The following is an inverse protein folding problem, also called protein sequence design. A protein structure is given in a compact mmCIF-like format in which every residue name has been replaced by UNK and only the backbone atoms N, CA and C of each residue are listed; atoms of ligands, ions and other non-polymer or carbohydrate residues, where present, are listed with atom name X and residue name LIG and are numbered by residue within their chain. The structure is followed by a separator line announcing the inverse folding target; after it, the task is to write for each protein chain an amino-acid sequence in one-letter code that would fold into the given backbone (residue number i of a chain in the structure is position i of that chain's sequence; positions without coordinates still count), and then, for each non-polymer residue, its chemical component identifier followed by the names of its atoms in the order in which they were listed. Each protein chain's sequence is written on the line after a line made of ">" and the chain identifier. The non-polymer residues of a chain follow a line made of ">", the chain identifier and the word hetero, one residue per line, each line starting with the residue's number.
data_IF_601856969781
#
_entry.id   IF_601856969781
#
_cell.length_a   1.000
_cell.length_b   1.000
_cell.length_c   1.000
_cell.angle_alpha   90.00
_cell.angle_beta   90.00
_cell.angle_gamma   90.00
#
_symmetry.space_group_name_H-M   'P 1'
#
loop_
_entity.id
_entity.type
_entity.pdbx_description
1 polymer ?
#
# COMPACT_ATOMS: atom_id res chain seq x y z
N UNK A 1 -16.34 -36.92 7.20
CA UNK A 1 -15.77 -37.01 5.72
C UNK A 1 -15.82 -35.49 4.95
N UNK A 2 -16.95 -34.70 4.99
CA UNK A 2 -17.00 -33.68 4.28
C UNK A 2 -16.13 -32.47 4.67
N UNK A 3 -15.86 -32.15 5.70
CA UNK A 3 -14.72 -31.39 6.57
C UNK A 3 -13.28 -31.45 5.87
N UNK A 4 -12.91 -32.51 5.36
CA UNK A 4 -11.44 -32.75 4.91
C UNK A 4 -11.35 -32.61 3.71
N UNK A 5 -12.31 -33.02 2.81
CA UNK A 5 -12.72 -32.02 1.74
C UNK A 5 -12.35 -30.36 1.65
N UNK A 6 -13.31 -30.12 2.41
CA UNK A 6 -13.23 -28.26 2.17
C UNK A 6 -12.12 -27.71 3.24
N UNK A 7 -11.23 -28.33 3.68
CA UNK A 7 -10.17 -28.41 4.07
C UNK A 7 -8.88 -27.83 3.17
N UNK A 8 -8.83 -29.81 2.83
CA UNK A 8 -8.33 -29.69 1.46
C UNK A 8 -8.59 -28.54 0.26
N UNK A 9 -9.79 -28.03 -0.48
CA UNK A 9 -10.14 -27.21 -0.96
C UNK A 9 -9.52 -25.99 -0.50
N UNK A 10 -9.97 -25.34 0.76
CA UNK A 10 -8.99 -24.08 0.85
C UNK A 10 -7.63 -23.64 0.74
N UNK A 11 -6.98 -25.35 0.99
CA UNK A 11 -5.61 -25.20 1.11
C UNK A 11 -4.97 -25.20 -0.38
N UNK A 12 -5.69 -25.61 -1.59
CA UNK A 12 -5.61 -25.86 -2.74
C UNK A 12 -5.83 -23.96 -3.37
N UNK A 13 -6.96 -23.58 -2.81
CA UNK A 13 -6.90 -21.92 -3.27
C UNK A 13 -6.09 -20.95 -2.83
N UNK A 14 -6.11 -21.47 -1.51
CA UNK A 14 -4.48 -20.10 -0.43
C UNK A 14 -3.12 -20.71 -1.63
N UNK A 15 -3.16 -21.51 -1.77
CA UNK A 15 -1.57 -22.14 -2.64
C UNK A 15 -1.80 -21.29 -3.91
N UNK A 16 -2.81 -21.70 -4.45
CA UNK A 16 -3.07 -20.89 -5.84
C UNK A 16 -2.89 -19.46 -6.17
N UNK A 17 -3.49 -18.95 -5.32
CA UNK A 17 -3.82 -17.32 -4.78
C UNK A 17 -2.38 -17.04 -4.31
N UNK A 18 -1.65 -17.95 -3.98
CA UNK A 18 -0.27 -17.21 -3.40
C UNK A 18 0.77 -16.92 -4.95
N UNK A 19 0.57 -18.66 -5.45
CA UNK A 19 1.36 -18.49 -6.71
C UNK A 19 0.66 -17.74 -7.89
N UNK A 20 -0.66 -17.23 -7.95
CA UNK A 20 -1.31 -16.10 -8.86
C UNK A 20 -0.34 -14.42 -8.47
N UNK A 21 -0.60 -13.89 -6.70
CA UNK A 21 0.62 -13.22 -6.50
C UNK A 21 1.47 -13.15 -6.77
N UNK A 22 2.45 -14.26 -6.50
CA UNK A 22 3.89 -14.26 -7.37
C UNK A 22 4.20 -14.02 -8.49
N UNK A 23 2.82 -14.48 -9.90
CA UNK A 23 3.11 -14.13 -11.08
C UNK A 23 2.71 -12.78 -11.35
N UNK A 24 1.62 -12.41 -10.66
CA UNK A 24 1.20 -11.05 -10.64
C UNK A 24 2.58 -9.77 -10.46
N UNK A 25 3.36 -10.42 -9.69
CA UNK A 25 4.69 -9.99 -9.30
C UNK A 25 4.04 -8.68 -8.63
N UNK A 26 5.18 -7.94 -8.13
CA UNK A 26 5.20 -6.24 -7.63
C UNK A 26 5.33 -5.77 -8.21
N UNK A 27 4.80 -4.26 -8.68
CA UNK A 27 5.24 -3.45 -10.18
C UNK A 27 6.74 -2.71 -9.10
N UNK A 28 7.86 -2.94 -10.33
CA UNK A 28 9.26 -1.75 -9.74
C UNK A 28 8.86 -0.77 -9.12
N UNK A 29 9.69 -0.03 -8.32
CA UNK A 29 9.53 1.53 -7.74
C UNK A 29 9.66 2.59 -8.79
N UNK A 30 10.28 1.96 -9.81
CA UNK A 30 10.01 2.65 -11.44
C UNK A 30 8.79 2.75 -12.14
N UNK A 31 8.40 1.27 -12.46
CA UNK A 31 7.02 1.76 -12.80
C UNK A 31 5.90 2.04 -12.24
N UNK A 32 5.80 1.94 -10.71
CA UNK A 32 4.93 2.59 -9.59
C UNK A 32 5.63 4.10 -10.18
N UNK A 33 6.64 4.67 -10.20
CA UNK A 33 6.83 6.17 -10.80
C UNK A 33 6.32 6.41 -11.63
N UNK A 34 6.52 5.93 -13.02
CA UNK A 34 5.94 5.95 -14.05
C UNK A 34 4.57 6.10 -14.08
N UNK A 35 3.46 5.02 -13.92
CA UNK A 35 2.00 5.19 -13.57
C UNK A 35 1.65 6.23 -12.45
N UNK A 36 2.40 7.09 -11.76
CA UNK A 36 1.91 8.01 -10.77
C UNK A 36 2.21 9.04 -11.54
N UNK A 37 3.21 9.32 -12.76
CA UNK A 37 3.56 10.59 -13.53
C UNK A 37 2.51 10.88 -14.27
N UNK A 38 1.49 9.49 -14.86
CA UNK A 38 0.53 9.32 -15.58
C UNK A 38 -0.72 10.03 -14.89
N UNK A 39 -0.92 9.98 -13.97
CA UNK A 39 -1.87 10.29 -12.99
C UNK A 39 -2.34 12.09 -13.56
N UNK A 40 -3.41 12.49 -13.79
CA UNK A 40 -3.86 13.67 -14.19
C UNK A 40 -4.08 14.54 -12.69
N UNK A 41 -3.33 15.55 -12.99
CA UNK A 41 -3.08 16.83 -11.95
C UNK A 41 -4.68 17.24 -11.49
N UNK A 42 -4.66 16.99 -10.10
CA UNK A 42 -6.31 17.40 -9.62
C UNK A 42 -5.88 18.57 -8.34
N UNK A 43 -6.38 19.69 -8.49
CA UNK A 43 -6.32 20.43 -7.17
C UNK A 43 -6.80 19.49 -5.81
N UNK A 44 -6.00 20.10 -4.73
CA UNK A 44 -6.04 19.54 -3.28
C UNK A 44 -7.84 19.78 -2.99
N UNK A 45 -8.15 18.69 -2.26
CA UNK A 45 -9.47 18.82 -1.32
C UNK A 45 -9.44 20.25 -0.83
N UNK A 46 -10.72 21.36 -0.72
CA UNK A 46 -10.32 22.52 -0.02
C UNK A 46 -10.08 22.73 1.26
N UNK A 47 -10.68 21.34 1.94
CA UNK A 47 -10.19 20.89 3.22
C UNK A 47 -8.49 21.16 3.58
N UNK A 48 -7.94 20.84 2.31
CA UNK A 48 -6.23 20.70 2.35
C UNK A 48 -5.27 21.97 2.34
N UNK A 49 -5.50 22.95 3.24
CA UNK A 49 -5.31 24.33 3.27
C UNK A 49 -3.69 24.52 3.52
N UNK A 50 -3.67 25.14 3.63
CA UNK A 50 -1.47 25.53 3.87
C UNK A 50 -1.22 25.08 5.33
N UNK A 51 -2.10 25.18 5.87
CA UNK A 51 -1.66 25.12 7.58
C UNK A 51 -2.28 24.07 7.89
N UNK A 52 -3.05 23.38 7.37
CA UNK A 52 -3.08 21.55 7.46
C UNK A 52 -1.88 21.45 6.71
N UNK A 53 -1.05 21.14 5.48
CA UNK A 53 -0.23 20.93 5.07
C UNK A 53 0.98 21.04 5.80
N UNK A 54 1.40 22.12 6.36
CA UNK A 54 2.62 22.36 7.69
C UNK A 54 2.42 22.02 8.41
N UNK A 55 1.12 21.34 9.35
CA UNK A 55 1.32 20.87 10.37
C UNK A 55 1.14 19.16 10.34
N UNK A 56 0.77 18.89 9.16
CA UNK A 56 1.08 16.91 8.91
C UNK A 56 2.79 17.26 8.41
N UNK A 57 3.57 18.01 8.18
CA UNK A 57 4.74 18.00 7.61
C UNK A 57 5.69 17.97 9.59
N UNK A 58 5.05 19.53 10.00
CA UNK A 58 5.68 19.00 11.21
C UNK A 58 5.75 17.74 12.16
N UNK A 59 4.46 17.02 12.19
CA UNK A 59 4.32 15.83 12.53
C UNK A 59 5.00 14.67 11.84
N UNK A 60 5.53 14.42 11.08
CA UNK A 60 6.30 13.56 10.01
C UNK A 60 7.52 13.71 11.01
N UNK A 61 8.19 15.41 10.99
CA UNK A 61 9.27 15.47 11.37
C UNK A 61 9.61 14.61 12.99
N UNK A 62 8.62 15.16 13.55
CA UNK A 62 8.67 14.92 14.90
C UNK A 62 8.48 13.16 15.06
N UNK A 63 8.06 13.19 14.46
CA UNK A 63 7.52 11.19 14.74
C UNK A 63 9.06 10.34 14.05
N UNK A 64 9.35 11.47 13.16
CA UNK A 64 10.87 10.55 12.70
C UNK A 64 11.61 11.00 13.29
N UNK A 65 12.02 12.00 14.14
CA UNK A 65 12.72 12.91 15.63
C UNK A 65 12.84 11.49 16.66
N UNK A 66 11.58 11.35 16.88
CA UNK A 66 11.18 10.07 17.74
C UNK A 66 11.25 8.37 17.43
N UNK A 67 11.52 8.09 16.36
CA UNK A 67 11.70 6.55 16.06
C UNK A 67 13.77 7.24 16.09
N UNK A 68 14.05 7.97 15.63
CA UNK A 68 16.04 7.56 15.60
C UNK A 68 16.98 7.81 17.04
N UNK A 69 15.40 8.46 18.13
CA UNK A 69 15.88 8.98 19.49
C UNK A 69 15.53 8.05 20.26
N UNK A 70 14.85 6.74 19.75
CA UNK A 70 14.24 5.67 20.80
C UNK A 70 15.38 4.37 20.35
#
# INVERSE_FOLDING_TARGET
>A
MYKKYIRKNIQQQAESLKRLLEQLGEASPTEIKAILEQREKVEPEPELKPEVIEKIRQLIKEKEQFENDS
#
